data_IF_489871220890
#
_entry.id   IF_489871220890
#
_cell.length_a   1.000
_cell.length_b   1.000
_cell.length_c   1.000
_cell.angle_alpha   90.00
_cell.angle_beta   90.00
_cell.angle_gamma   90.00
#
_symmetry.space_group_name_H-M   'P 1'
#
loop_
_entity.id
_entity.type
_entity.pdbx_description
1 polymer ?
#
# COMPACT_ATOMS: atom_id res chain seq x y z
N UNK A 1 1.04 -18.17 30.16
CA UNK A 1 0.88 -16.05 29.88
C UNK A 1 1.83 -16.01 29.09
N UNK A 2 1.68 -15.80 27.89
CA UNK A 2 0.55 -15.52 26.77
C UNK A 2 1.37 -14.29 26.13
N UNK A 3 2.31 -14.09 24.76
CA UNK A 3 1.99 -13.45 23.40
C UNK A 3 3.35 -12.24 23.79
N UNK A 4 4.41 -12.48 23.47
CA UNK A 4 5.31 -11.73 23.00
C UNK A 4 5.94 -12.48 22.01
N UNK A 5 5.64 -13.16 21.39
CA UNK A 5 6.46 -13.75 19.82
C UNK A 5 5.22 -13.55 19.06
N UNK A 6 4.89 -12.13 18.54
CA UNK A 6 4.41 -11.52 17.68
C UNK A 6 4.92 -11.50 16.78
N UNK A 7 5.32 -12.69 16.15
CA UNK A 7 6.36 -12.56 15.05
C UNK A 7 6.38 -11.03 14.73
N UNK A 8 7.50 -10.52 14.23
CA UNK A 8 8.32 -9.21 14.03
C UNK A 8 8.12 -10.14 12.45
N UNK A 9 6.82 -9.67 11.76
CA UNK A 9 6.44 -9.55 10.26
C UNK A 9 7.16 -8.59 9.81
N UNK A 10 8.45 -8.49 9.69
CA UNK A 10 9.03 -7.36 9.06
C UNK A 10 8.27 -6.41 8.04
N UNK A 11 7.57 -5.23 9.04
CA UNK A 11 6.81 -3.89 8.21
C UNK A 11 7.92 -4.37 6.37
N UNK A 12 7.44 -4.63 5.42
CA UNK A 12 7.90 -4.63 3.77
C UNK A 12 7.39 -3.74 3.30
N UNK A 13 7.58 -2.78 3.29
CA UNK A 13 7.03 -1.68 2.49
C UNK A 13 6.62 -2.29 1.02
N UNK A 14 5.69 -1.95 0.37
CA UNK A 14 5.31 -2.15 -0.84
C UNK A 14 5.98 -1.67 -1.79
N UNK A 15 6.82 -0.01 -2.19
CA UNK A 15 7.72 0.12 -2.77
C UNK A 15 9.04 0.50 -2.54
N UNK A 16 9.62 0.06 -3.94
CA UNK A 16 11.06 0.24 -3.55
C UNK A 16 11.38 2.04 -3.98
N UNK A 17 12.06 2.62 -3.88
CA UNK A 17 12.32 3.99 -4.59
C UNK A 17 14.56 3.86 -4.55
N UNK A 18 14.53 4.07 -6.08
CA UNK A 18 16.22 4.16 -6.36
C UNK A 18 16.63 2.75 -5.99
N UNK A 19 16.02 1.99 -5.88
CA UNK A 19 16.47 0.22 -5.65
C UNK A 19 16.11 -0.03 -3.82
N UNK A 20 16.17 0.83 -3.04
CA UNK A 20 16.13 0.76 -1.50
C UNK A 20 14.29 1.21 -1.57
N UNK A 21 14.15 -0.30 -0.27
CA UNK A 21 12.76 -0.61 0.05
C UNK A 21 12.23 1.10 0.72
N UNK A 22 11.17 1.96 0.39
CA UNK A 22 10.77 3.43 1.08
C UNK A 22 10.58 2.62 2.37
N UNK A 23 11.25 3.55 3.83
CA UNK A 23 10.71 2.76 4.92
C UNK A 23 9.45 3.21 5.45
N UNK A 24 8.81 2.23 5.93
CA UNK A 24 7.22 2.36 6.96
C UNK A 24 7.60 3.02 7.85
N UNK A 25 6.64 4.17 8.59
CA UNK A 25 7.17 4.66 9.04
C UNK A 25 6.28 4.02 10.50
N UNK A 26 7.24 4.09 11.46
CA UNK A 26 6.54 2.83 12.97
C UNK A 26 4.91 3.49 13.16
N UNK A 27 4.15 2.47 13.70
CA UNK A 27 2.85 2.80 14.23
C UNK A 27 3.04 3.77 15.55
N UNK A 28 2.78 5.04 15.56
CA UNK A 28 2.59 5.96 16.53
C UNK A 28 1.60 6.35 16.69
N UNK A 29 0.59 6.08 17.79
CA UNK A 29 -0.69 6.22 18.23
C UNK A 29 -0.89 7.75 18.28
N UNK A 30 0.36 8.51 18.60
CA UNK A 30 -0.02 9.98 18.63
C UNK A 30 -0.33 10.85 17.24
N UNK A 31 0.31 10.11 16.39
CA UNK A 31 0.38 10.40 14.67
C UNK A 31 -1.07 9.76 14.08
N UNK A 32 -2.00 10.68 13.53
CA UNK A 32 -2.48 9.70 12.68
C UNK A 32 -2.56 9.32 11.09
N UNK A 33 -2.17 8.15 11.11
CA UNK A 33 -1.55 8.38 9.52
C UNK A 33 -2.97 7.48 8.51
N UNK A 34 -2.91 8.02 8.38
CA UNK A 34 -4.11 7.58 7.05
C UNK A 34 -3.39 6.56 5.96
N UNK A 35 -3.95 5.57 5.89
CA UNK A 35 -3.57 4.44 4.58
C UNK A 35 -4.61 4.19 3.77
N UNK A 36 -4.65 3.95 2.35
CA UNK A 36 -5.80 4.33 1.51
C UNK A 36 -5.08 2.66 0.92
N UNK A 37 -6.24 1.70 1.22
CA UNK A 37 -5.57 0.02 0.91
C UNK A 37 -6.76 0.26 -0.62
N UNK A 38 -5.99 -0.58 -1.44
CA UNK A 38 -6.97 -1.06 -2.92
C UNK A 38 -6.12 -2.36 -3.07
N UNK A 39 -7.48 -2.80 -3.48
CA UNK A 39 -7.34 -4.51 -3.65
C UNK A 39 -7.69 -4.95 -5.11
N UNK A 40 -6.36 -4.99 -5.94
CA UNK A 40 -6.21 -5.53 -7.27
C UNK A 40 -6.95 -7.21 -7.59
N UNK A 41 -6.70 -7.43 -8.96
CA UNK A 41 -7.46 -8.58 -9.09
C UNK A 41 -5.91 -9.42 -9.73
N UNK A 42 -6.15 -10.81 -9.08
CA UNK A 42 -5.00 -11.54 -9.58
C UNK A 42 -4.65 -11.36 -11.04
N UNK A 43 -5.70 -11.62 -11.71
CA UNK A 43 -5.11 -11.32 -13.17
C UNK A 43 -4.70 -10.21 -14.12
N UNK A 44 -4.17 -9.12 -12.43
CA UNK A 44 -3.67 -7.87 -13.23
C UNK A 44 -1.68 -8.29 -13.33
N UNK A 45 -1.82 -9.81 -12.51
CA UNK A 45 0.01 -10.05 -11.92
C UNK A 45 0.76 -9.99 -13.17
N UNK A 46 0.34 -10.47 -14.47
CA UNK A 46 1.25 -10.12 -15.62
C UNK A 46 1.62 -8.40 -16.00
N UNK A 47 0.52 -7.65 -15.31
CA UNK A 47 0.82 -6.01 -15.72
C UNK A 47 2.00 -5.81 -14.83
N UNK A 48 2.66 -4.69 -15.82
CA UNK A 48 3.53 -3.75 -15.51
C UNK A 48 3.39 -2.80 -14.26
N UNK A 49 4.02 -2.99 -13.51
CA UNK A 49 4.30 -1.55 -12.39
C UNK A 49 3.42 -0.31 -12.86
N UNK A 50 3.87 0.23 -13.72
CA UNK A 50 2.93 1.49 -14.46
C UNK A 50 1.28 1.21 -14.58
N UNK A 51 0.89 0.25 -15.09
CA UNK A 51 0.24 -0.36 -15.84
C UNK A 51 -1.24 -0.80 -14.12
N UNK A 52 -0.12 -1.36 -13.17
CA UNK A 52 -0.78 -1.64 -11.96
C UNK A 52 -0.94 -0.43 -10.77
N UNK A 53 -0.14 0.59 -10.89
CA UNK A 53 -0.17 1.85 -10.35
C UNK A 53 -1.14 2.63 -11.17
N UNK A 54 -1.49 2.85 -12.63
CA UNK A 54 -2.76 3.51 -12.93
C UNK A 54 -4.35 2.97 -12.57
N UNK A 55 -4.09 1.47 -11.93
CA UNK A 55 -5.06 0.58 -12.03
C UNK A 55 -5.78 1.54 -10.32
N UNK A 56 -4.70 1.09 -9.33
CA UNK A 56 -4.66 1.98 -8.27
C UNK A 56 -5.51 3.34 -8.41
N UNK A 57 -4.16 4.34 -8.49
CA UNK A 57 -5.12 5.69 -8.91
C UNK A 57 -7.02 5.94 -9.10
N UNK A 58 -6.92 4.59 -10.16
CA UNK A 58 -8.15 4.53 -10.88
C UNK A 58 -9.36 3.90 -9.81
N UNK A 59 -9.18 3.18 -9.14
CA UNK A 59 -9.69 2.49 -7.69
C UNK A 59 -10.18 3.58 -6.80
N UNK A 60 -8.75 4.42 -6.68
CA UNK A 60 -8.59 5.35 -5.33
C UNK A 60 -9.89 6.20 -5.83
N UNK A 61 -9.71 6.96 -7.02
CA UNK A 61 -10.49 7.80 -7.66
C UNK A 61 -12.13 7.37 -7.70
N UNK A 62 -12.73 6.37 -7.92
CA UNK A 62 -13.55 5.53 -8.05
C UNK A 62 -14.18 5.35 -6.56
N UNK A 63 -13.21 5.37 -5.44
CA UNK A 63 -13.97 5.09 -4.43
C UNK A 63 -14.08 4.14 -3.60
N UNK A 64 -13.38 3.07 -4.29
CA UNK A 64 -13.42 1.73 -4.24
C UNK A 64 -12.13 0.92 -3.24
N UNK A 65 -11.73 2.38 -2.56
CA UNK A 65 -10.62 2.11 -1.80
C UNK A 65 -10.74 1.71 -0.44
N UNK A 66 -10.73 1.07 0.29
CA UNK A 66 -10.62 1.26 2.00
C UNK A 66 -9.48 2.17 2.33
N UNK A 67 -9.60 2.81 3.81
CA UNK A 67 -9.16 3.78 4.28
C UNK A 67 -9.06 2.87 5.78
N UNK A 68 -7.83 2.92 6.26
CA UNK A 68 -7.54 2.51 7.65
C UNK A 68 -6.31 3.09 8.58
N UNK A 69 -6.03 2.88 9.67
CA UNK A 69 -5.03 3.23 10.30
C UNK A 69 -3.85 2.58 9.96
N UNK A 70 -3.33 1.64 9.39
CA UNK A 70 -2.51 0.97 9.14
C UNK A 70 -2.41 0.25 7.70
N UNK A 71 -1.28 -0.19 7.42
CA UNK A 71 -1.46 -0.78 6.04
C UNK A 71 -1.74 -1.98 5.70
N UNK A 72 -3.28 -2.20 5.18
CA UNK A 72 -3.32 -3.97 4.85
C UNK A 72 -2.41 -4.67 4.15
N UNK A 73 -1.65 -4.38 3.25
CA UNK A 73 -0.91 -5.11 2.64
C UNK A 73 0.51 -5.97 3.14
N UNK A 74 0.43 -5.99 4.28
CA UNK A 74 0.93 -7.13 5.43
C UNK A 74 0.53 -8.22 5.80
N UNK A 75 -0.84 -8.08 5.92
CA UNK A 75 -2.17 -9.31 6.09
C UNK A 75 -2.65 -9.93 4.85
N UNK A 76 -2.90 -8.96 3.81
CA UNK A 76 -3.45 -9.04 2.58
C UNK A 76 -2.77 -9.39 1.21
N UNK A 77 -2.83 -10.32 0.88
CA UNK A 77 -2.21 -10.30 -0.71
C UNK A 77 -2.91 -9.88 -1.42
N UNK A 78 -2.05 -9.25 -2.82
CA UNK A 78 -3.16 -8.32 -3.59
C UNK A 78 -3.74 -7.23 -3.26
N UNK A 79 -2.71 -6.19 -2.16
CA UNK A 79 -3.14 -5.10 -1.94
C UNK A 79 -2.01 -4.20 -1.78
N UNK A 80 -2.53 -3.27 -1.88
CA UNK A 80 -1.14 -1.86 -2.38
C UNK A 80 -1.89 -1.42 -1.16
N UNK A 81 -1.24 -0.75 -0.16
CA UNK A 81 -1.05 0.48 0.59
C UNK A 81 -0.27 2.00 0.36
N UNK A 82 -1.25 3.30 -0.04
CA UNK A 82 -0.85 4.30 -0.23
C UNK A 82 -0.49 5.20 1.09
N UNK A 83 0.10 5.24 1.84
CA UNK A 83 0.17 5.97 2.84
C UNK A 83 -0.43 8.05 2.63
N UNK A 84 -1.42 8.09 3.59
CA UNK A 84 -1.41 9.59 2.84
C UNK A 84 -0.61 10.65 4.03
N UNK A 85 -0.22 11.50 2.73
CA UNK A 85 0.59 12.46 3.53
C UNK A 85 -0.19 13.36 4.18
N UNK A 86 0.49 14.34 4.77
CA UNK A 86 0.33 15.21 6.17
C UNK A 86 -0.53 15.20 7.35
N UNK A 87 -0.52 16.23 8.03
CA UNK A 87 -0.69 15.86 9.46
C UNK A 87 -2.66 16.49 9.57
N UNK A 88 -3.18 15.05 9.37
CA UNK A 88 -4.97 14.93 9.42
C UNK A 88 -5.55 16.15 8.56
N UNK A 89 -6.40 14.47 7.81
CA UNK A 89 -7.44 15.02 7.00
C UNK A 89 -9.14 14.54 7.26
N UNK A 90 -9.74 15.59 7.69
CA UNK A 90 -10.73 15.95 8.52
C UNK A 90 -11.97 14.96 7.46
N UNK A 91 -12.08 14.58 6.41
CA UNK A 91 -12.99 13.43 5.97
C UNK A 91 -12.75 12.58 4.92
N UNK A 92 -13.43 11.47 4.65
CA UNK A 92 -13.09 10.84 3.42
C UNK A 92 -12.58 11.50 2.24
N UNK A 93 -13.24 12.41 1.58
CA UNK A 93 -12.42 12.89 0.27
C UNK A 93 -11.93 13.49 0.19
N UNK A 94 -11.13 14.17 1.04
CA UNK A 94 -9.62 15.19 1.40
C UNK A 94 -8.88 13.37 1.57
N UNK A 95 -8.80 12.07 1.95
CA UNK A 95 -8.04 11.32 2.05
C UNK A 95 -7.86 10.96 1.11
N UNK A 96 -9.09 10.65 0.39
CA UNK A 96 -9.09 9.74 -1.45
C UNK A 96 -7.99 10.52 -2.20
N UNK A 97 -8.44 11.89 -2.27
CA UNK A 97 -7.80 13.08 -2.58
C UNK A 97 -6.08 13.22 -2.76
N UNK A 98 -5.92 12.82 -1.44
CA UNK A 98 -4.62 12.75 -1.24
C UNK A 98 -3.90 11.97 -1.78
N UNK A 99 -4.23 10.93 -1.38
CA UNK A 99 -4.03 8.86 -1.60
C UNK A 99 -3.89 9.00 -3.49
N UNK A 100 -4.42 10.14 -3.93
CA UNK A 100 -4.84 9.68 -5.89
C UNK A 100 -3.84 11.09 -6.38
N UNK A 101 -3.67 11.67 -5.09
CA UNK A 101 -2.47 12.25 -5.76
C UNK A 101 -0.83 11.76 -5.46
N UNK A 102 -0.72 10.83 -4.47
CA UNK A 102 0.46 10.17 -3.90
C UNK A 102 0.56 9.06 -5.16
N UNK A 103 -0.53 8.50 -5.57
CA UNK A 103 -0.87 7.55 -6.46
C UNK A 103 -0.19 7.72 -7.85
N UNK A 104 -0.63 9.02 -8.20
CA UNK A 104 -0.30 10.31 -9.47
C UNK A 104 1.31 10.26 -9.43
N UNK A 105 2.04 10.38 -8.37
CA UNK A 105 3.36 11.00 -8.30
C UNK A 105 3.87 9.39 -8.21
N UNK A 106 3.59 8.32 -7.97
CA UNK A 106 4.25 6.97 -7.94
C UNK A 106 4.54 6.40 -9.11
N UNK A 107 2.75 6.90 -10.13
CA UNK A 107 3.04 6.43 -11.71
C UNK A 107 3.85 7.04 -12.44
N UNK A 108 4.33 8.72 -12.07
CA UNK A 108 4.79 9.05 -12.31
C UNK A 108 6.88 8.50 -12.32
N UNK A 109 7.36 8.54 -11.06
CA UNK A 109 8.74 8.00 -10.74
C UNK A 109 8.86 6.41 -10.80
N UNK A 110 7.38 5.61 -11.51
CA UNK A 110 7.95 4.61 -12.01
C UNK A 110 7.98 4.60 -13.41
N UNK A 111 7.23 5.52 -13.93
CA UNK A 111 8.09 6.00 -15.89
C UNK A 111 8.92 6.34 -16.00
N UNK A 112 9.61 6.88 -14.70
CA UNK A 112 10.97 7.35 -14.93
C UNK A 112 12.16 6.37 -14.42
N UNK A 113 11.65 5.30 -13.71
CA UNK A 113 12.36 3.76 -13.45
C UNK A 113 13.21 4.23 -11.73
N UNK A 114 12.57 5.10 -11.03
CA UNK A 114 12.97 5.29 -9.71
C UNK A 114 11.87 4.69 -8.84
N UNK A 115 10.83 4.74 -8.81
CA UNK A 115 10.05 3.51 -8.09
C UNK A 115 9.52 2.44 -8.67
N UNK A 116 9.50 1.29 -7.58
CA UNK A 116 8.98 -0.39 -8.53
C UNK A 116 7.94 -0.49 -7.24
N UNK A 117 7.00 -1.57 -7.36
CA UNK A 117 6.14 -2.39 -6.85
C UNK A 117 6.94 -3.35 -6.08
N UNK A 118 6.83 -3.10 -5.22
CA UNK A 118 7.11 -4.88 -4.33
C UNK A 118 6.46 -5.96 -4.90
N UNK A 119 6.26 -7.02 -5.50
CA UNK A 119 5.94 -7.63 -6.63
C UNK A 119 5.80 -9.01 -5.36
N UNK A 120 6.92 -9.36 -5.08
CA UNK A 120 7.22 -10.17 -4.09
C UNK A 120 5.85 -10.38 -2.98
N UNK A 121 5.75 -9.50 -2.34
CA UNK A 121 4.84 -8.96 -1.09
C UNK A 121 3.28 -9.23 -1.92
N UNK A 122 3.35 -8.16 -3.06
CA UNK A 122 2.13 -7.78 -3.29
C UNK A 122 0.97 -9.36 -3.80
N UNK A 123 1.94 -10.45 -4.45
CA UNK A 123 1.58 -11.53 -4.96
C UNK A 123 1.72 -12.59 -4.18
N UNK A 124 2.02 -12.28 -3.13
CA UNK A 124 2.57 -13.68 -2.11
C UNK A 124 1.59 -14.68 -2.46
N UNK A 125 1.51 -15.88 -2.27
CA UNK A 125 0.71 -16.78 -1.82
C UNK A 125 0.37 -16.64 -0.41
N UNK A 126 -1.49 -16.66 0.38
CA UNK A 126 -1.50 -16.92 1.41
C UNK A 126 -0.75 -18.29 1.64
N UNK A 127 -0.41 -18.01 2.71
CA UNK A 127 -0.16 -19.45 3.68
C UNK A 127 -1.42 -19.59 4.13
N UNK A 128 -1.89 -21.13 3.31
CA UNK A 128 -3.10 -21.46 3.71
C UNK A 128 -2.53 -22.09 4.97
N UNK A 129 -3.06 -21.99 6.97
CA UNK A 129 -3.00 -22.38 7.58
C UNK A 129 -4.38 -23.43 6.79
N UNK A 130 -3.10 -24.74 6.47
CA UNK A 130 -3.91 -25.90 6.93
C UNK A 130 -3.98 -26.07 8.24
N UNK A 131 -5.74 -25.83 8.72
CA UNK A 131 -6.16 -26.98 9.54
C UNK A 131 -7.23 -28.12 8.50
#
# INVERSE_FOLDING_TARGET
>A
MDILTASLKKMQSMFYFDGELIPEPEYDPRQISNWVNVFIKARDSDSDDETLMRTVAAYIRTSTASISIHAKHHDYPLCVSIKVPGEYHSNKASILAAAELQADYYCQEIRNGRVRINRALLFRREVQDRD
#
